data_IF_308320295409
#
_entry.id   IF_308320295409
#
_cell.length_a   1.000
_cell.length_b   1.000
_cell.length_c   1.000
_cell.angle_alpha   90.00
_cell.angle_beta   90.00
_cell.angle_gamma   90.00
#
_symmetry.space_group_name_H-M   'P 1'
#
loop_
_entity.id
_entity.type
_entity.pdbx_description
1 polymer ?
#
# COMPACT_ATOMS: atom_id res chain seq x y z
N UNK A 1 -19.70 59.47 30.27
CA UNK A 1 -18.49 58.86 29.51
C UNK A 1 -18.30 57.31 29.82
N UNK A 2 -18.24 56.86 30.84
CA UNK A 2 -18.16 55.55 31.50
C UNK A 2 -19.46 54.37 30.73
N UNK A 3 -20.12 54.84 30.52
CA UNK A 3 -21.68 53.88 30.06
C UNK A 3 -20.89 53.45 28.43
N UNK A 4 -20.63 54.31 28.04
CA UNK A 4 -20.41 54.02 26.62
C UNK A 4 -19.07 52.76 26.19
N UNK A 5 -18.00 52.96 27.08
CA UNK A 5 -17.28 52.22 26.77
C UNK A 5 -17.56 50.72 27.18
N UNK A 6 -18.32 50.50 28.24
CA UNK A 6 -19.04 48.95 28.69
C UNK A 6 -19.49 48.70 27.42
N UNK A 7 -20.40 49.37 27.06
CA UNK A 7 -20.82 48.96 25.85
C UNK A 7 -20.50 48.21 24.54
N UNK A 8 -19.18 49.24 24.64
CA UNK A 8 -18.37 49.00 23.20
C UNK A 8 -17.76 47.33 23.57
N UNK A 9 -17.40 47.35 24.99
CA UNK A 9 -16.37 46.03 25.15
C UNK A 9 -17.53 44.92 25.23
N UNK A 10 -18.76 44.75 25.73
CA UNK A 10 -19.58 44.41 25.70
C UNK A 10 -20.05 43.58 24.28
N UNK A 11 -20.35 44.73 23.08
CA UNK A 11 -19.88 44.07 22.25
C UNK A 11 -19.31 43.46 21.15
N UNK A 12 -18.40 43.78 21.49
CA UNK A 12 -16.80 43.40 21.09
C UNK A 12 -16.57 41.71 21.42
N UNK A 13 -16.85 41.11 22.76
CA UNK A 13 -17.13 40.23 23.34
C UNK A 13 -18.07 39.12 22.39
N UNK A 14 -19.13 39.55 22.19
CA UNK A 14 -20.63 39.24 21.76
C UNK A 14 -20.29 38.77 19.86
N UNK A 15 -19.26 40.35 19.34
CA UNK A 15 -18.92 39.63 18.57
C UNK A 15 -17.69 38.64 18.24
N UNK A 16 -16.67 38.69 18.94
CA UNK A 16 -15.72 37.61 19.15
C UNK A 16 -16.63 36.12 19.36
N UNK A 17 -17.10 35.83 19.82
CA UNK A 17 -17.98 34.95 20.72
C UNK A 17 -18.49 34.28 19.59
N UNK A 18 -19.18 35.19 18.44
CA UNK A 18 -20.24 34.81 17.50
C UNK A 18 -19.00 33.81 16.04
N UNK A 19 -17.89 34.90 15.95
CA UNK A 19 -16.98 34.82 15.26
C UNK A 19 -16.16 33.39 15.37
N UNK A 20 -16.00 32.82 16.79
CA UNK A 20 -15.27 31.83 16.93
C UNK A 20 -16.47 30.90 16.77
N UNK A 21 -17.87 30.70 16.86
CA UNK A 21 -18.70 29.66 16.50
C UNK A 21 -18.84 29.79 15.35
N UNK A 22 -18.84 30.36 14.52
CA UNK A 22 -18.98 30.65 12.77
C UNK A 22 -17.90 29.64 12.45
N UNK A 23 -16.46 29.98 13.17
CA UNK A 23 -15.39 29.24 12.93
C UNK A 23 -15.68 27.79 12.80
N UNK A 24 -16.02 27.03 14.53
CA UNK A 24 -16.34 26.03 14.62
C UNK A 24 -17.33 25.38 14.18
N UNK A 25 -18.46 26.26 13.16
CA UNK A 25 -19.38 26.22 12.86
C UNK A 25 -19.18 25.47 11.29
N UNK A 26 -17.83 26.14 10.57
CA UNK A 26 -17.17 26.17 9.53
C UNK A 26 -16.36 25.20 9.60
N UNK A 27 -15.86 24.34 10.53
CA UNK A 27 -14.76 23.68 10.59
C UNK A 27 -15.22 22.30 10.84
N UNK A 28 -16.72 22.26 11.41
CA UNK A 28 -17.29 20.94 11.56
C UNK A 28 -18.16 20.74 10.47
N UNK A 29 -18.53 21.41 9.76
CA UNK A 29 -19.14 21.33 7.85
C UNK A 29 -18.24 21.50 6.95
N UNK A 30 -17.16 21.32 7.42
CA UNK A 30 -15.92 20.97 6.13
C UNK A 30 -15.56 19.42 6.96
N UNK A 31 -15.44 19.03 8.22
CA UNK A 31 -15.15 17.73 8.42
C UNK A 31 -16.27 16.59 7.83
N UNK A 32 -17.02 17.31 8.00
CA UNK A 32 -18.65 16.47 7.32
C UNK A 32 -18.44 15.80 6.12
N UNK A 33 -18.57 17.43 5.39
CA UNK A 33 -18.39 17.16 3.78
C UNK A 33 -17.15 16.35 3.60
N UNK A 34 -15.35 16.35 4.38
CA UNK A 34 -14.67 14.92 4.27
C UNK A 34 -15.08 14.01 4.06
N UNK A 35 -15.74 13.70 5.36
CA UNK A 35 -16.44 12.19 5.64
C UNK A 35 -16.92 11.60 4.60
N UNK A 36 -18.03 12.30 3.98
CA UNK A 36 -19.08 12.39 3.22
C UNK A 36 -18.39 11.88 1.59
N UNK A 37 -17.30 12.54 1.74
CA UNK A 37 -16.61 12.10 -0.02
C UNK A 37 -15.20 11.17 0.41
N UNK A 38 -14.72 10.85 1.10
CA UNK A 38 -14.24 9.41 1.41
C UNK A 38 -15.15 8.50 1.54
N UNK A 39 -16.31 8.46 2.20
CA UNK A 39 -17.81 7.65 2.33
C UNK A 39 -17.43 7.06 0.81
N UNK A 40 -18.02 8.06 -0.16
CA UNK A 40 -18.55 8.06 -1.50
C UNK A 40 -17.43 7.31 -1.98
N UNK A 41 -16.24 7.65 -2.03
CA UNK A 41 -14.79 7.50 -2.43
C UNK A 41 -14.70 5.96 -1.94
N UNK A 42 -15.09 5.58 -0.81
CA UNK A 42 -15.14 4.01 -0.32
C UNK A 42 -16.02 3.08 -1.04
N UNK A 43 -16.96 3.63 -1.48
CA UNK A 43 -18.39 2.71 -2.01
C UNK A 43 -17.63 2.61 -3.20
N UNK A 44 -16.94 3.83 -4.06
CA UNK A 44 -16.82 3.57 -5.56
C UNK A 44 -15.87 2.74 -6.00
N UNK A 45 -14.74 2.30 -4.79
CA UNK A 45 -13.93 1.67 -4.87
C UNK A 45 -14.16 0.39 -4.40
N UNK A 46 -14.83 0.34 -3.46
CA UNK A 46 -15.46 -1.74 -3.18
C UNK A 46 -16.22 -1.85 -4.91
N UNK A 47 -17.13 -1.01 -5.13
CA UNK A 47 -18.06 -1.47 -6.35
C UNK A 47 -16.91 -1.68 -7.42
N UNK A 48 -15.98 -1.03 -7.67
CA UNK A 48 -15.15 -1.00 -8.94
C UNK A 48 -14.95 -2.76 -8.62
N UNK A 49 -13.93 -2.76 -7.31
CA UNK A 49 -13.56 -4.18 -6.81
C UNK A 49 -14.41 -5.40 -7.33
N UNK A 50 -16.15 -4.64 -7.21
CA UNK A 50 -16.84 -5.83 -7.65
C UNK A 50 -17.29 -6.35 -9.11
N UNK A 51 -17.17 -5.38 -9.46
CA UNK A 51 -17.68 -5.34 -10.95
C UNK A 51 -16.59 -5.85 -11.78
N UNK A 52 -14.98 -5.38 -11.91
CA UNK A 52 -13.68 -6.20 -11.97
C UNK A 52 -14.23 -7.33 -12.07
N UNK A 53 -14.20 -7.89 -10.70
CA UNK A 53 -14.32 -9.16 -10.04
C UNK A 53 -15.42 -10.08 -10.77
N UNK A 54 -16.50 -9.27 -11.43
CA UNK A 54 -17.92 -9.89 -11.76
C UNK A 54 -17.26 -10.46 -13.58
N UNK A 55 -16.34 -8.73 -14.08
CA UNK A 55 -16.77 -9.14 -15.54
C UNK A 55 -15.19 -9.91 -15.83
N UNK A 56 -14.69 -11.20 -15.61
CA UNK A 56 -13.28 -11.74 -15.36
C UNK A 56 -13.92 -13.17 -15.13
N UNK A 57 -15.14 -13.98 -14.86
CA UNK A 57 -15.36 -15.25 -14.53
C UNK A 57 -14.40 -16.10 -14.75
N UNK A 58 -13.36 -15.95 -15.84
CA UNK A 58 -12.81 -17.35 -15.91
C UNK A 58 -11.87 -17.54 -15.57
N UNK A 59 -10.56 -15.72 -15.02
CA UNK A 59 -9.88 -16.00 -14.41
C UNK A 59 -9.90 -15.74 -12.95
N UNK A 60 -10.80 -16.03 -12.46
CA UNK A 60 -11.32 -15.85 -10.83
C UNK A 60 -12.11 -16.59 -10.40
N UNK A 61 -12.42 -18.21 -11.06
CA UNK A 61 -13.16 -18.89 -11.25
C UNK A 61 -13.19 -19.59 -9.32
N UNK A 62 -11.89 -19.61 -8.92
CA UNK A 62 -11.58 -20.33 -7.28
C UNK A 62 -12.75 -19.69 -6.03
N UNK A 63 -13.13 -20.80 -5.93
CA UNK A 63 -13.57 -20.24 -4.40
C UNK A 63 -12.53 -20.40 -2.87
N UNK A 64 -12.72 -19.65 -2.11
CA UNK A 64 -11.94 -19.25 -0.82
C UNK A 64 -11.80 -21.07 -0.62
N UNK A 65 -12.07 -22.14 -0.39
CA UNK A 65 -12.35 -23.45 -0.10
C UNK A 65 -10.78 -23.70 -1.22
N UNK A 66 -10.75 -23.18 -2.43
CA UNK A 66 -9.53 -24.02 -2.98
C UNK A 66 -8.28 -23.54 -3.18
N UNK A 67 -8.08 -22.15 -2.33
CA UNK A 67 -7.14 -21.00 -1.81
C UNK A 67 -6.25 -21.94 -1.25
N UNK A 68 -4.89 -22.26 -1.45
CA UNK A 68 -3.86 -22.92 -0.73
C UNK A 68 -3.44 -22.12 0.53
N UNK A 69 -3.09 -22.15 1.76
CA UNK A 69 -2.81 -21.42 2.50
C UNK A 69 -1.61 -20.29 2.63
N UNK A 70 -0.58 -20.79 1.84
CA UNK A 70 0.14 -20.11 1.22
C UNK A 70 -0.37 -18.64 0.04
N UNK A 71 -1.34 -18.93 0.08
CA UNK A 71 -1.81 -17.66 -0.72
C UNK A 71 -2.96 -16.50 -0.06
N UNK A 72 -2.83 -17.26 1.55
CA UNK A 72 -3.33 -16.10 2.44
C UNK A 72 -2.13 -15.14 3.35
N UNK A 73 -1.13 -15.56 3.09
CA UNK A 73 0.66 -15.47 3.79
C UNK A 73 0.59 -13.82 4.00
N UNK A 74 -0.28 -12.88 3.33
CA UNK A 74 -0.21 -12.13 3.42
C UNK A 74 -1.33 -11.08 4.34
N UNK A 75 -2.03 -11.64 5.08
CA UNK A 75 -3.07 -11.65 5.96
C UNK A 75 -2.51 -11.65 7.57
N UNK A 76 -2.79 -10.25 7.82
CA UNK A 76 -2.15 -10.14 9.56
C UNK A 76 -3.38 -10.17 10.29
N UNK A 77 -3.80 -10.51 11.52
CA UNK A 77 -4.73 -10.36 12.19
C UNK A 77 -4.38 -9.89 13.55
N UNK A 78 -5.65 -9.78 13.81
CA UNK A 78 -5.59 -8.87 15.24
C UNK A 78 -7.06 -9.03 15.89
N UNK A 79 -6.94 -10.16 16.75
CA UNK A 79 -8.16 -10.97 17.33
C UNK A 79 -8.97 -9.98 17.99
N UNK A 80 -7.73 -9.31 18.86
CA UNK A 80 -9.00 -7.90 19.86
C UNK A 80 -9.81 -7.08 19.72
N UNK A 81 -9.46 -6.56 18.09
CA UNK A 81 -10.51 -6.09 17.78
C UNK A 81 -11.26 -6.25 16.64
N UNK A 82 -10.68 -7.45 16.09
CA UNK A 82 -11.44 -8.14 15.07
C UNK A 82 -11.36 -7.65 13.49
N UNK A 83 -9.56 -7.77 13.51
CA UNK A 83 -9.30 -6.99 12.18
C UNK A 83 -8.19 -7.67 11.53
N UNK A 84 -8.62 -7.81 9.78
CA UNK A 84 -7.66 -8.42 9.27
C UNK A 84 -6.59 -7.40 8.02
N UNK A 85 -5.38 -6.87 8.10
CA UNK A 85 -4.71 -6.16 7.27
C UNK A 85 -4.38 -7.02 6.34
N UNK A 86 -4.64 -7.22 4.94
CA UNK A 86 -3.56 -7.33 4.23
C UNK A 86 -2.55 -6.55 3.45
N UNK A 87 -1.29 -7.15 3.82
CA UNK A 87 -0.22 -6.12 3.62
C UNK A 87 0.56 -6.58 2.48
N UNK A 88 0.65 -5.24 1.79
CA UNK A 88 0.95 -5.07 0.35
C UNK A 88 2.73 -4.67 0.43
N UNK A 89 3.59 -5.03 0.33
CA UNK A 89 5.00 -4.21 0.25
C UNK A 89 4.66 -2.87 -0.47
N UNK A 90 5.74 -1.75 -0.05
CA UNK A 90 5.85 -0.41 -0.91
C UNK A 90 5.00 0.43 -0.71
N UNK A 91 3.71 -0.16 -0.02
CA UNK A 91 2.23 0.69 0.41
C UNK A 91 2.32 1.18 1.80
N UNK A 92 3.36 2.10 2.31
CA UNK A 92 3.41 2.20 3.89
C UNK A 92 3.09 0.86 4.56
N UNK A 93 3.30 -0.44 3.84
CA UNK A 93 3.07 -1.75 5.00
C UNK A 93 3.65 -1.80 5.97
N UNK A 94 5.32 -1.08 6.31
CA UNK A 94 6.10 -0.74 7.81
C UNK A 94 5.32 -0.65 8.41
N UNK A 95 4.55 0.70 8.17
CA UNK A 95 3.99 1.63 9.29
C UNK A 95 2.47 1.07 9.55
N UNK A 96 1.70 0.68 8.98
CA UNK A 96 0.75 -0.30 8.77
C UNK A 96 0.84 -1.53 10.27
N UNK A 97 1.44 -1.94 9.55
CA UNK A 97 2.38 -3.08 10.69
C UNK A 97 3.19 -2.80 11.74
N UNK A 98 3.69 -1.55 12.02
CA UNK A 98 3.77 -0.64 13.65
C UNK A 98 2.57 -0.75 14.01
N UNK A 99 1.17 -0.27 13.48
CA UNK A 99 -0.09 -0.15 13.75
C UNK A 99 -0.69 -1.34 14.81
N UNK A 100 -0.63 -2.50 13.60
CA UNK A 100 -1.02 -3.79 14.09
C UNK A 100 0.14 -4.29 15.04
N UNK A 101 0.93 -3.95 15.26
CA UNK A 101 1.66 -4.34 16.39
C UNK A 101 1.68 -4.12 17.72
N UNK A 102 1.12 -2.15 17.99
CA UNK A 102 0.91 -1.85 18.75
C UNK A 102 -0.26 -2.51 18.98
N UNK A 103 -1.65 -2.53 18.68
CA UNK A 103 -2.71 -3.22 18.62
C UNK A 103 -2.81 -4.62 19.43
N UNK A 104 -1.39 -5.15 19.26
CA UNK A 104 -1.18 -6.40 19.94
C UNK A 104 -1.03 -6.50 21.79
N UNK A 105 -0.31 -4.76 21.83
CA UNK A 105 -0.23 -4.46 22.95
C UNK A 105 -1.31 -4.05 23.87
N UNK A 106 -1.01 -3.86 25.07
CA UNK A 106 -1.73 -3.44 25.96
C UNK A 106 -2.82 -2.24 26.29
N UNK A 107 -3.29 -1.72 26.61
CA UNK A 107 -3.82 -0.26 26.51
C UNK A 107 -2.95 0.74 27.44
N UNK A 108 -2.19 1.60 27.85
CA UNK A 108 -2.55 2.68 26.28
C UNK A 108 -1.55 2.06 24.65
N UNK A 109 -2.16 1.91 23.99
CA UNK A 109 -0.97 1.74 22.96
C UNK A 109 0.07 2.57 22.66
N UNK A 110 1.38 1.65 22.58
CA UNK A 110 2.67 2.20 22.15
C UNK A 110 2.82 3.31 20.89
N UNK A 111 2.87 4.42 20.65
CA UNK A 111 3.34 5.21 20.09
C UNK A 111 4.05 3.95 18.13
N UNK A 112 3.19 4.37 17.59
CA UNK A 112 3.27 3.15 15.96
C UNK A 112 4.70 4.02 15.50
N UNK A 113 5.00 4.95 15.74
CA UNK A 113 6.25 5.76 15.04
C UNK A 113 7.64 5.40 15.83
N UNK A 114 7.17 4.88 17.29
CA UNK A 114 8.56 4.66 18.51
C UNK A 114 8.51 2.94 18.08
N UNK A 115 8.02 2.42 17.49
CA UNK A 115 8.68 0.70 16.91
C UNK A 115 9.63 0.78 16.07
N UNK A 116 10.72 -0.31 15.96
CA UNK A 116 11.43 -0.13 15.07
C UNK A 116 10.69 -0.87 13.91
N UNK A 117 11.40 -0.41 12.61
CA UNK A 117 10.68 -1.11 10.97
C UNK A 117 11.33 -2.35 11.07
N UNK A 118 12.93 -3.05 11.77
CA UNK A 118 13.27 -3.92 11.77
C UNK A 118 12.29 -5.11 12.60
N UNK A 119 11.77 -4.77 13.74
CA UNK A 119 10.91 -5.52 14.52
C UNK A 119 9.90 -6.74 13.52
N UNK A 120 9.18 -5.47 13.06
CA UNK A 120 7.59 -5.80 12.86
C UNK A 120 8.15 -6.43 11.14
N UNK A 121 9.20 -6.47 10.80
CA UNK A 121 9.37 -7.69 9.49
C UNK A 121 9.57 -8.92 10.36
N UNK A 122 9.99 -8.75 11.71
CA UNK A 122 10.94 -10.55 11.85
C UNK A 122 9.69 -11.54 11.68
N UNK A 123 9.67 -12.69 11.62
CA UNK A 123 8.81 -13.63 11.50
C UNK A 123 8.13 -13.75 12.82
N UNK A 124 6.89 -14.61 13.08
CA UNK A 124 5.91 -14.57 14.44
C UNK A 124 5.83 -13.15 15.23
N UNK A 125 6.27 -12.17 14.80
CA UNK A 125 6.21 -10.93 15.14
C UNK A 125 4.61 -10.52 15.26
N UNK A 126 4.24 -10.86 14.18
CA UNK A 126 2.94 -10.39 13.94
C UNK A 126 1.56 -11.56 13.69
N UNK A 127 0.35 -11.87 14.47
CA UNK A 127 -0.06 -12.87 13.85
C UNK A 127 -0.61 -12.89 12.20
N UNK A 128 -0.73 -14.23 11.70
CA UNK A 128 -0.54 -14.34 10.62
C UNK A 128 -2.06 -15.02 10.28
N UNK A 129 -2.87 -15.04 9.25
CA UNK A 129 -4.54 -15.41 9.21
C UNK A 129 -3.95 -17.20 8.88
N UNK A 130 -2.82 -17.82 8.22
CA UNK A 130 -2.56 -18.78 8.07
C UNK A 130 -1.66 -19.92 9.33
N UNK A 131 -1.70 -18.68 10.16
CA UNK A 131 -1.22 -19.94 12.08
C UNK A 131 -2.40 -20.06 12.29
N UNK A 132 -4.05 -19.99 12.30
CA UNK A 132 -4.88 -20.47 12.66
C UNK A 132 -5.22 -21.86 11.85
N UNK A 133 -6.22 -22.76 12.44
CA UNK A 133 -6.88 -23.79 11.65
C UNK A 133 -8.36 -22.94 10.95
N UNK A 134 -7.94 -23.76 9.54
CA UNK A 134 -9.03 -23.61 8.35
C UNK A 134 -10.59 -23.14 8.81
N UNK A 135 -11.03 -24.06 9.82
CA UNK A 135 -12.54 -23.68 10.13
C UNK A 135 -12.36 -21.82 10.86
N UNK A 136 -11.18 -21.74 11.61
CA UNK A 136 -11.21 -20.59 12.01
C UNK A 136 -10.61 -18.89 11.20
N UNK A 137 -9.81 -19.55 10.14
CA UNK A 137 -9.53 -18.78 9.01
C UNK A 137 -10.63 -18.26 8.50
N UNK A 138 -11.71 -19.00 8.35
CA UNK A 138 -13.24 -19.03 7.68
C UNK A 138 -13.81 -17.89 8.54
N UNK A 139 -14.19 -17.80 9.74
CA UNK A 139 -14.39 -17.32 10.48
C UNK A 139 -14.32 -16.26 10.72
N UNK A 140 -13.22 -16.05 11.19
CA UNK A 140 -12.02 -14.37 10.93
C UNK A 140 -12.66 -13.99 9.65
N UNK A 141 -12.29 -14.17 8.47
CA UNK A 141 -12.34 -13.99 6.88
C UNK A 141 -14.01 -13.30 6.89
N UNK A 142 -14.98 -14.06 7.59
CA UNK A 142 -16.40 -13.59 7.41
C UNK A 142 -16.87 -12.80 7.75
N UNK A 143 -16.32 -12.49 9.82
CA UNK A 143 -16.64 -11.77 10.63
C UNK A 143 -15.67 -10.34 11.07
N UNK A 144 -14.42 -10.81 10.74
CA UNK A 144 -13.68 -9.28 11.17
C UNK A 144 -13.45 -8.34 10.21
N UNK A 145 -13.14 -6.96 10.38
CA UNK A 145 -13.03 -6.08 9.46
C UNK A 145 -11.52 -6.66 8.77
N UNK A 146 -11.72 -6.51 7.21
CA UNK A 146 -10.90 -6.84 6.33
C UNK A 146 -10.31 -5.56 5.48
N UNK A 147 -9.44 -4.95 6.08
CA UNK A 147 -8.53 -3.96 5.03
C UNK A 147 -7.34 -4.14 3.96
N UNK A 148 -7.16 -3.16 2.73
CA UNK A 148 -5.61 -3.22 2.33
C UNK A 148 -6.14 -1.96 2.04
N UNK A 149 -4.22 -1.84 1.83
CA UNK A 149 -3.98 -0.53 0.66
C UNK A 149 -3.11 -0.54 0.09
N UNK A 150 -3.65 0.52 -1.24
CA UNK A 150 -2.83 -0.22 -3.11
C UNK A 150 -2.09 1.01 -3.40
N UNK A 151 -1.17 1.40 -4.41
CA UNK A 151 -0.75 2.14 -5.02
C UNK A 151 -0.33 2.04 -6.21
N UNK A 152 -0.34 3.09 -7.00
CA UNK A 152 -0.23 2.88 -8.55
C UNK A 152 0.60 2.12 -8.75
N UNK A 153 0.73 1.10 -9.88
CA UNK A 153 1.63 -0.14 -10.10
C UNK A 153 2.84 0.25 -10.59
N UNK A 154 3.03 1.33 -11.25
CA UNK A 154 4.18 1.56 -11.79
C UNK A 154 4.94 2.22 -10.55
N UNK A 155 4.84 3.30 -10.25
CA UNK A 155 5.08 3.93 -8.88
C UNK A 155 5.43 2.67 -7.71
N UNK A 156 4.74 1.72 -7.03
CA UNK A 156 5.03 0.75 -6.49
C UNK A 156 6.20 -0.19 -6.85
N UNK A 157 6.47 -0.42 -8.73
CA UNK A 157 7.58 -1.20 -9.24
C UNK A 157 9.53 -0.08 -8.75
N UNK A 158 8.74 1.13 -8.85
CA UNK A 158 10.18 1.76 -8.56
C UNK A 158 10.48 2.21 -7.06
N UNK A 159 9.46 1.85 -6.52
CA UNK A 159 9.87 2.05 -4.87
C UNK A 159 10.26 0.76 -4.72
N UNK A 160 9.90 -0.60 -5.19
CA UNK A 160 11.01 -2.09 -5.24
C UNK A 160 11.96 -2.09 -5.64
N UNK A 161 12.10 -1.40 -6.74
CA UNK A 161 13.54 -1.45 -7.35
C UNK A 161 14.44 -0.54 -6.31
N UNK A 162 14.46 0.78 -5.63
CA UNK A 162 15.02 1.64 -4.97
C UNK A 162 15.24 0.89 -3.80
N UNK A 163 14.36 0.05 -3.35
CA UNK A 163 14.71 -0.36 -2.02
C UNK A 163 15.66 -1.75 -2.01
N UNK A 164 15.12 -2.32 -3.22
CA UNK A 164 15.83 -3.75 -3.79
C UNK A 164 17.62 -3.75 -4.09
N UNK A 165 17.75 -2.51 -5.39
CA UNK A 165 18.95 -2.31 -6.08
C UNK A 165 19.72 -1.09 -5.84
N UNK A 166 18.87 -0.07 -5.03
CA UNK A 166 19.68 0.87 -4.99
C UNK A 166 20.21 1.67 -3.74
N UNK A 167 19.76 0.57 -2.67
CA UNK A 167 20.41 0.63 -1.21
C UNK A 167 21.46 -0.75 -1.21
N UNK A 168 22.33 -0.79 -0.01
CA UNK A 168 23.35 -1.60 -0.15
C UNK A 168 22.82 -3.40 0.38
N UNK A 169 21.78 -4.38 -0.50
CA UNK A 169 21.40 -5.55 -0.26
C UNK A 169 21.70 -6.48 -0.68
N UNK A 170 23.22 -7.03 0.00
CA UNK A 170 23.92 -8.28 -0.50
C UNK A 170 22.72 -9.39 -0.66
N UNK A 171 21.56 -9.56 -0.36
CA UNK A 171 20.92 -10.83 -0.41
C UNK A 171 20.22 -10.68 -1.65
N UNK A 172 19.41 -9.65 -1.71
CA UNK A 172 18.74 -9.18 -3.03
C UNK A 172 20.15 -9.43 -4.11
N UNK A 173 21.27 -9.10 -3.73
CA UNK A 173 21.93 -9.08 -5.20
C UNK A 173 22.01 -10.42 -5.76
N UNK A 174 22.58 -11.74 -4.47
CA UNK A 174 22.93 -12.57 -4.98
C UNK A 174 21.14 -13.11 -5.29
N UNK A 175 20.46 -13.38 -4.71
CA UNK A 175 19.17 -13.74 -5.13
C UNK A 175 18.91 -13.45 -6.33
N UNK A 176 18.89 -12.05 -6.66
CA UNK A 176 18.26 -11.46 -8.04
C UNK A 176 19.04 -10.47 -8.65
N UNK A 177 19.97 -10.16 -8.19
CA UNK A 177 21.11 -8.93 -8.92
C UNK A 177 21.50 -9.94 -9.83
N UNK A 178 22.11 -10.43 -9.40
CA UNK A 178 23.75 -11.09 -10.59
C UNK A 178 22.60 -12.08 -11.58
N UNK A 179 21.62 -12.52 -11.10
CA UNK A 179 20.94 -13.37 -12.60
C UNK A 179 20.41 -12.45 -13.42
N UNK A 180 19.90 -10.81 -13.03
CA UNK A 180 19.17 -9.53 -13.98
C UNK A 180 20.55 -9.53 -14.67
N UNK A 181 22.19 -9.13 -13.58
CA UNK A 181 23.16 -8.85 -14.79
C UNK A 181 23.40 -9.41 -15.52
N UNK A 182 23.30 -10.96 -15.33
CA UNK A 182 23.84 -12.34 -16.36
C UNK A 182 23.00 -12.29 -17.65
N UNK A 183 21.88 -12.04 -17.39
CA UNK A 183 20.71 -12.09 -18.52
C UNK A 183 20.49 -11.04 -19.76
N UNK A 184 20.41 -10.02 -18.99
CA UNK A 184 19.82 -8.32 -19.03
C UNK A 184 20.84 -7.33 -19.30
N UNK A 185 22.20 -7.55 -18.47
CA UNK A 185 23.05 -6.35 -18.65
C UNK A 185 24.65 -6.83 -19.39
N UNK A 186 24.14 -8.25 -20.45
CA UNK A 186 25.45 -8.63 -21.02
C UNK A 186 26.54 -8.57 -20.05
N UNK A 187 26.52 -8.95 -19.16
CA UNK A 187 27.54 -9.73 -17.47
C UNK A 187 27.38 -11.01 -17.74
N UNK A 188 28.25 -11.80 -18.57
CA UNK A 188 28.24 -13.38 -18.11
C UNK A 188 28.50 -13.97 -16.97
N UNK A 189 29.81 -13.21 -16.46
CA UNK A 189 30.12 -13.50 -15.33
C UNK A 189 30.09 -11.75 -13.77
N UNK A 190 28.71 -12.52 -13.66
CA UNK A 190 29.05 -11.32 -12.67
C UNK A 190 29.65 -10.90 -11.34
N UNK A 191 30.44 -10.08 -10.71
CA UNK A 191 30.83 -9.95 -9.45
C UNK A 191 30.30 -10.92 -8.12
N UNK A 192 31.37 -11.99 -8.06
CA UNK A 192 30.44 -12.65 -6.55
C UNK A 192 29.85 -11.49 -5.27
N UNK A 193 30.02 -10.39 -5.30
CA UNK A 193 29.58 -9.61 -4.04
C UNK A 193 29.04 -7.97 -4.76
N UNK A 194 28.10 -7.68 -4.01
CA UNK A 194 27.67 -6.12 -3.90
C UNK A 194 28.47 -5.47 -4.01
N UNK A 195 29.43 -5.50 -3.02
CA UNK A 195 30.80 -4.49 -3.09
C UNK A 195 31.50 -4.80 -3.94
N UNK A 196 31.93 -5.93 -4.85
CA UNK A 196 32.85 -5.81 -6.25
C UNK A 196 32.10 -5.75 -7.18
N UNK A 197 30.79 -5.23 -7.45
CA UNK A 197 29.93 -5.08 -8.51
C UNK A 197 29.56 -3.52 -8.23
N UNK A 198 29.66 -2.57 -7.24
CA UNK A 198 29.90 -1.12 -6.87
C UNK A 198 31.10 -1.05 -7.29
N UNK A 199 32.41 -1.38 -6.57
CA UNK A 199 33.51 -0.78 -7.35
C UNK A 199 34.06 -0.90 -8.32
N UNK A 200 32.75 -2.05 -9.12
CA UNK A 200 33.71 -2.07 -10.69
C UNK A 200 31.99 -1.41 -11.64
N UNK A 201 31.35 -0.62 -10.70
CA UNK A 201 30.54 0.81 -11.34
C UNK A 201 29.60 -0.40 -12.08
N UNK A 202 29.64 -1.19 -11.99
CA UNK A 202 28.18 -2.55 -12.03
C UNK A 202 26.99 -2.65 -11.75
N UNK A 203 25.97 -2.09 -11.85
CA UNK A 203 24.37 -2.47 -11.23
C UNK A 203 23.39 -2.37 -11.93
N UNK A 204 22.28 -3.53 -11.46
CA UNK A 204 21.18 -4.00 -12.04
C UNK A 204 20.54 -2.13 -12.44
N UNK A 205 20.54 -2.01 -13.81
CA UNK A 205 19.56 -0.88 -14.33
C UNK A 205 18.00 -0.99 -14.06
N UNK A 206 17.67 0.04 -13.92
CA UNK A 206 15.69 -0.26 -14.03
C UNK A 206 15.55 -0.91 -15.38
N UNK A 207 16.04 -0.77 -16.50
CA UNK A 207 15.67 -1.20 -17.53
C UNK A 207 15.96 -3.05 -17.12
N UNK A 208 16.59 -3.58 -17.09
CA UNK A 208 17.38 -4.67 -17.01
C UNK A 208 15.97 -5.58 -15.32
N UNK A 209 15.93 -4.92 -14.45
CA UNK A 209 14.83 -4.97 -13.89
C UNK A 209 13.16 -5.23 -14.32
N UNK A 210 12.87 -4.42 -14.99
CA UNK A 210 11.07 -4.56 -16.17
C UNK A 210 11.86 -5.47 -17.43
N UNK A 211 12.85 -6.21 -17.97
CA UNK A 211 13.80 -6.98 -18.58
C UNK A 211 13.10 -8.24 -17.68
N UNK A 212 13.75 -8.61 -16.60
CA UNK A 212 13.66 -9.46 -15.76
C UNK A 212 11.89 -9.83 -15.88
N UNK A 213 11.48 -8.83 -15.38
CA UNK A 213 9.68 -9.15 -15.06
C UNK A 213 9.00 -10.26 -16.40
N UNK A 214 9.79 -9.26 -17.33
CA UNK A 214 8.88 -9.58 -18.77
C UNK A 214 9.39 -10.97 -19.83
N UNK A 215 10.50 -11.41 -18.40
CA UNK A 215 10.91 -12.74 -18.95
C UNK A 215 9.40 -14.09 -18.65
N UNK A 216 9.06 -14.63 -19.14
CA UNK A 216 8.08 -15.77 -19.28
C UNK A 216 9.04 -16.62 -18.09
N UNK A 217 10.29 -16.74 -18.46
CA UNK A 217 11.31 -17.56 -17.70
C UNK A 217 11.10 -17.50 -16.20
N UNK A 218 10.63 -16.15 -15.82
CA UNK A 218 11.10 -15.81 -14.24
C UNK A 218 10.06 -16.30 -13.25
N UNK A 219 8.71 -16.33 -13.81
CA UNK A 219 7.52 -17.13 -12.95
C UNK A 219 7.36 -18.20 -13.36
N UNK A 220 8.14 -18.96 -13.93
CA UNK A 220 7.87 -20.51 -14.20
C UNK A 220 7.81 -21.41 -13.25
N UNK A 221 8.98 -21.35 -12.44
CA UNK A 221 8.80 -22.23 -11.44
C UNK A 221 8.45 -21.52 -9.52
N UNK A 222 8.57 -20.32 -9.77
CA UNK A 222 8.88 -19.48 -8.26
C UNK A 222 7.49 -18.51 -9.19
N UNK A 223 6.52 -18.07 -8.14
CA UNK A 223 6.02 -16.89 -7.79
C UNK A 223 6.76 -15.65 -7.86
N UNK A 224 6.52 -14.18 -8.13
CA UNK A 224 7.22 -12.88 -8.04
C UNK A 224 7.46 -13.02 -6.94
N UNK A 225 8.30 -12.38 -6.38
CA UNK A 225 8.60 -11.87 -5.28
C UNK A 225 7.60 -10.63 -4.78
N UNK A 226 7.64 -10.87 -3.45
CA UNK A 226 6.41 -10.10 -3.36
C UNK A 226 6.39 -8.40 -3.27
N UNK A 227 7.55 -8.11 -3.37
CA UNK A 227 7.71 -6.80 -3.32
C UNK A 227 7.31 -6.39 -5.67
N UNK A 228 7.20 -6.92 -5.86
CA UNK A 228 6.91 -6.74 -7.16
C UNK A 228 6.07 -7.76 -8.11
N UNK A 229 5.29 -8.84 -6.80
CA UNK A 229 4.08 -9.35 -7.34
C UNK A 229 2.88 -8.60 -7.23
N UNK A 230 2.10 -8.39 -8.58
CA UNK A 230 1.07 -8.28 -8.51
C UNK A 230 0.30 -8.13 -7.09
N UNK A 231 -0.64 -6.78 -6.72
CA UNK A 231 -1.31 -5.86 -5.53
C UNK A 231 -2.75 -7.38 -5.30
N UNK A 232 -3.25 -7.40 -6.58
CA UNK A 232 -4.53 -8.44 -6.39
C UNK A 232 -4.17 -9.91 -6.63
N UNK A 233 -2.67 -10.28 -6.96
CA UNK A 233 -2.41 -11.81 -6.73
C UNK A 233 -1.98 -11.66 -5.15
N UNK A 234 -1.76 -10.87 -4.46
CA UNK A 234 -0.95 -10.84 -2.59
C UNK A 234 -2.08 -10.73 -2.29
N UNK A 235 -3.49 -10.10 -2.14
CA UNK A 235 -4.89 -10.15 -1.57
C UNK A 235 -5.45 -10.34 -1.86
N UNK A 236 -5.91 -11.47 -3.13
CA UNK A 236 -7.19 -11.73 -3.49
C UNK A 236 -8.27 -11.20 -3.70
N UNK A 237 -8.43 -9.90 -3.78
CA UNK A 237 -9.79 -8.96 -3.66
C UNK A 237 -11.19 -9.52 -4.16
N UNK A 238 -10.59 -10.56 -5.16
CA UNK A 238 -11.91 -11.36 -5.97
C UNK A 238 -12.67 -12.41 -5.12
N UNK A 239 -11.86 -13.04 -4.21
CA UNK A 239 -11.72 -14.22 -3.24
C UNK A 239 -12.11 -13.29 -1.61
N UNK A 240 -11.78 -12.12 -1.39
CA UNK A 240 -11.35 -11.47 -0.07
C UNK A 240 -12.38 -10.40 -0.45
N UNK A 241 -13.68 -10.18 0.36
CA UNK A 241 -14.36 -9.08 0.17
C UNK A 241 -13.80 -8.52 1.43
N UNK A 242 -13.07 -6.96 0.70
CA UNK A 242 -12.28 -6.02 1.51
C UNK A 242 -13.47 -5.38 2.17
N UNK A 243 -13.63 -4.55 3.16
CA UNK A 243 -14.43 -3.79 3.88
C UNK A 243 -13.61 -2.34 3.58
N UNK A 244 -12.19 -2.31 3.23
CA UNK A 244 -11.90 -0.41 3.05
C UNK A 244 -10.39 -1.02 2.12
N UNK A 245 -10.33 0.00 1.32
CA UNK A 245 -9.33 -0.12 -0.01
C UNK A 245 -8.76 1.62 0.14
N UNK A 246 -7.93 1.71 1.20
CA UNK A 246 -6.96 3.06 0.63
C UNK A 246 -6.00 2.83 -0.47
N UNK A 247 -5.63 4.22 -0.61
CA UNK A 247 -4.17 4.55 -1.52
C UNK A 247 -3.47 4.93 -0.50
N UNK A 248 -2.20 4.72 -1.28
CA UNK A 248 -0.68 5.16 -0.98
C UNK A 248 -0.82 6.65 -1.38
N UNK A 249 -1.52 7.24 -2.14
CA UNK A 249 -1.52 8.72 -2.75
C UNK A 249 -2.19 10.03 -1.96
N UNK A 250 -3.53 8.74 -0.66
CA UNK A 250 -4.28 9.29 -0.07
C UNK A 250 -4.36 9.26 1.31
N UNK A 251 -3.22 7.88 1.57
CA UNK A 251 -2.72 7.59 2.63
C UNK A 251 -3.42 8.37 4.07
N UNK A 252 -2.75 9.44 4.76
CA UNK A 252 -2.67 10.03 5.70
C UNK A 252 -4.56 10.25 5.95
N UNK A 253 -5.01 10.38 4.99
CA UNK A 253 -7.12 10.69 5.07
C UNK A 253 -7.38 9.32 5.32
N UNK A 254 -6.96 8.57 4.46
CA UNK A 254 -7.13 6.83 4.09
C UNK A 254 -7.16 6.88 5.83
N UNK A 255 -5.82 6.66 6.16
CA UNK A 255 -5.98 6.04 7.54
C UNK A 255 -6.24 6.51 8.77
N UNK A 256 -6.35 8.10 8.28
CA UNK A 256 -7.56 8.35 9.49
C UNK A 256 -8.65 7.93 9.52
N UNK A 257 -9.48 8.12 8.31
CA UNK A 257 -10.64 7.20 8.50
C UNK A 257 -10.79 6.13 8.99
N UNK A 258 -9.87 5.07 8.29
CA UNK A 258 -9.87 3.61 8.83
C UNK A 258 -9.88 3.78 10.11
N UNK A 259 -8.81 4.29 10.82
CA UNK A 259 -9.03 4.58 12.17
C UNK A 259 -10.70 4.78 13.19
N UNK A 260 -11.30 5.83 12.49
CA UNK A 260 -12.63 5.95 12.73
C UNK A 260 -13.55 5.09 12.47
N UNK A 261 -13.41 4.31 11.49
CA UNK A 261 -14.51 3.22 11.39
C UNK A 261 -14.08 2.21 12.13
N UNK A 262 -12.64 1.92 12.56
CA UNK A 262 -12.18 0.90 13.68
C UNK A 262 -12.72 1.37 15.44
N UNK A 263 -13.18 2.69 15.56
CA UNK A 263 -13.37 3.12 16.53
C UNK A 263 -11.86 3.36 17.25
N UNK A 264 -11.16 3.61 16.60
CA UNK A 264 -9.28 3.51 17.31
C UNK A 264 -8.85 4.93 16.83
N UNK A 265 -9.54 6.25 16.57
CA UNK A 265 -9.12 7.66 16.03
C UNK A 265 -8.40 7.80 17.59
N UNK A 266 -9.43 7.99 18.97
CA UNK A 266 -9.24 8.53 19.53
C UNK A 266 -7.37 7.83 20.67
N UNK A 267 -7.35 6.52 20.21
CA UNK A 267 -6.34 5.42 20.88
C UNK A 267 -4.81 5.74 20.51
N UNK A 268 -4.67 5.08 18.87
CA UNK A 268 -3.78 5.50 18.39
C UNK A 268 -3.98 6.08 17.01
N UNK A 269 -2.70 6.73 16.80
CA UNK A 269 -2.38 7.06 15.27
C UNK A 269 -1.05 6.81 14.20
N UNK A 270 -2.11 7.19 13.03
CA UNK A 270 -0.95 6.48 11.95
C UNK A 270 -0.15 6.97 11.45
N UNK A 271 0.89 6.75 11.68
CA UNK A 271 2.69 7.51 11.34
C UNK A 271 2.50 8.13 10.12
N UNK A 272 2.71 9.27 10.65
CA UNK A 272 3.13 10.42 9.46
C UNK A 272 3.81 9.94 8.46
N UNK A 273 3.46 10.35 6.89
CA UNK A 273 3.93 9.30 6.41
C UNK A 273 4.16 10.93 5.25
N UNK A 274 5.31 11.66 5.42
CA UNK A 274 5.42 12.76 4.33
C UNK A 274 6.67 12.29 3.34
N UNK A 275 6.95 11.01 3.23
CA UNK A 275 8.42 10.97 2.25
C UNK A 275 8.16 10.54 1.24
N UNK A 276 8.48 10.81 0.00
CA UNK A 276 9.24 10.48 -1.56
C UNK A 276 7.82 9.98 -1.93
N UNK A 277 6.37 10.70 -2.32
CA UNK A 277 5.56 10.73 -3.20
C UNK A 277 6.13 10.30 -4.38
N UNK A 278 6.97 9.56 -5.62
CA UNK A 278 6.95 9.72 -6.72
C UNK A 278 6.37 10.81 -7.76
N UNK A 279 6.62 11.57 -7.88
CA UNK A 279 5.42 12.45 -8.69
C UNK A 279 5.53 11.87 -10.34
N UNK A 280 4.68 12.14 -11.07
CA UNK A 280 4.34 12.41 -12.54
C UNK A 280 5.82 12.15 -13.06
N UNK A 281 6.34 13.12 -13.24
CA UNK A 281 7.76 13.56 -13.72
C UNK A 281 8.68 12.62 -13.34
N UNK A 282 8.71 12.19 -12.11
CA UNK A 282 9.98 11.28 -12.01
C UNK A 282 9.46 9.78 -12.53
N UNK A 283 8.25 9.68 -12.69
CA UNK A 283 7.69 8.06 -13.33
C UNK A 283 8.14 8.67 -14.43
N UNK A 284 7.80 9.48 -15.28
CA UNK A 284 8.15 9.58 -16.89
C UNK A 284 10.03 9.29 -16.76
N UNK A 285 10.46 10.01 -16.05
CA UNK A 285 12.01 9.61 -15.83
C UNK A 285 12.65 8.51 -15.84
N UNK A 286 12.01 8.25 -15.06
CA UNK A 286 12.31 6.38 -14.87
C UNK A 286 11.83 5.88 -15.87
N UNK A 287 10.80 5.73 -16.76
CA UNK A 287 10.49 4.63 -17.56
C UNK A 287 10.97 5.73 -18.86
N UNK A 288 11.73 6.49 -19.15
CA UNK A 288 12.02 7.08 -20.00
C UNK A 288 13.57 6.28 -20.97
N UNK A 289 14.39 5.31 -19.90
CA UNK A 289 14.96 4.27 -20.67
C UNK A 289 14.86 3.04 -21.28
N UNK A 290 13.14 3.08 -20.81
CA UNK A 290 12.85 1.88 -20.69
C UNK A 290 12.16 1.65 -22.28
N UNK A 291 12.43 0.80 -23.52
CA UNK A 291 12.17 0.36 -24.23
C UNK A 291 10.39 0.56 -24.48
N UNK A 292 9.34 1.54 -25.50
CA UNK A 292 7.67 1.35 -25.45
C UNK A 292 7.19 0.09 -25.53
N UNK A 293 7.91 -1.08 -26.56
CA UNK A 293 7.03 -2.19 -26.04
C UNK A 293 7.22 -2.79 -25.00
N UNK A 294 8.37 -2.59 -24.03
CA UNK A 294 8.24 -3.46 -22.81
C UNK A 294 7.81 -2.37 -21.83
N UNK A 295 6.86 -1.60 -21.66
CA UNK A 295 6.23 -0.89 -20.87
C UNK A 295 4.37 -1.06 -21.43
N UNK A 296 4.77 -0.93 -22.44
CA UNK A 296 3.35 -1.94 -23.32
C UNK A 296 3.23 -3.11 -22.47
N UNK A 297 3.87 -4.12 -22.24
CA UNK A 297 4.40 -5.86 -22.09
C UNK A 297 4.24 -5.86 -20.69
N UNK A 298 4.32 -4.60 -20.00
CA UNK A 298 4.89 -4.23 -18.68
C UNK A 298 3.20 -3.89 -18.33
N UNK A 299 2.59 -2.99 -19.07
CA UNK A 299 1.32 -2.41 -18.57
C UNK A 299 0.36 -3.67 -18.81
N UNK A 300 0.42 -4.51 -19.64
CA UNK A 300 -0.46 -6.12 -19.44
C UNK A 300 -0.15 -6.78 -18.40
N UNK A 301 1.21 -7.08 -17.95
CA UNK A 301 1.51 -7.70 -16.87
C UNK A 301 0.55 -7.38 -15.64
N UNK A 302 0.83 -5.85 -15.69
CA UNK A 302 0.10 -5.23 -14.25
C UNK A 302 -1.60 -4.85 -14.41
N UNK A 303 -1.92 -4.97 -15.33
CA UNK A 303 -3.44 -4.49 -16.14
C UNK A 303 -4.42 -4.29 -15.09
N UNK A 304 -4.56 -5.86 -14.50
CA UNK A 304 -5.44 -5.93 -13.55
C UNK A 304 -5.37 -5.23 -12.07
N UNK A 305 -4.29 -4.78 -12.01
CA UNK A 305 -3.60 -3.49 -10.80
C UNK A 305 -4.47 -2.52 -11.11
N UNK A 306 -4.28 -2.00 -12.01
CA UNK A 306 -4.37 -0.88 -12.65
C UNK A 306 -6.43 -1.28 -12.75
N UNK A 307 -6.72 -1.63 -13.13
CA UNK A 307 -8.41 -1.90 -13.26
C UNK A 307 -9.09 -1.70 -12.40
N UNK A 308 -8.56 -2.71 -11.38
CA UNK A 308 -8.84 -3.34 -10.24
C UNK A 308 -8.80 -1.92 -9.12
N UNK A 309 -8.03 -1.32 -9.26
CA UNK A 309 -7.72 -0.38 -7.98
C UNK A 309 -8.11 0.97 -8.64
N UNK A 310 -9.05 1.19 -9.68
CA UNK A 310 -8.90 2.59 -10.32
C UNK A 310 -7.93 3.49 -10.36
N UNK A 311 -6.64 3.03 -10.90
CA UNK A 311 -5.64 4.01 -11.25
C UNK A 311 -5.75 3.96 -12.81
N UNK A 312 -5.55 4.83 -13.33
CA UNK A 312 -5.91 5.31 -14.86
C UNK A 312 -4.49 4.94 -15.53
N UNK A 313 -4.91 4.40 -16.99
CA UNK A 313 -3.67 3.27 -17.99
C UNK A 313 -3.52 4.80 -18.47
N UNK A 314 -1.53 4.48 -17.57
CA UNK A 314 -0.40 5.85 -17.92
C UNK A 314 -0.37 5.77 -19.56
N UNK A 315 -1.10 6.91 -20.59
CA UNK A 315 -1.24 6.84 -22.07
C UNK A 315 0.26 7.52 -22.57
N UNK A 316 1.02 8.27 -21.39
CA UNK A 316 1.92 8.85 -21.87
C UNK A 316 3.19 8.46 -21.67
N UNK A 317 3.34 7.06 -21.12
CA UNK A 317 4.42 6.06 -21.09
C UNK A 317 4.01 4.80 -22.30
N UNK A 318 2.64 5.01 -22.56
CA UNK A 318 2.16 3.49 -24.08
C UNK A 318 2.13 4.31 -24.93
N UNK A 319 1.55 5.44 -25.48
CA UNK A 319 0.93 5.85 -26.51
C UNK A 319 2.19 6.78 -27.47
N UNK A 320 3.28 6.90 -27.33
CA UNK A 320 4.27 7.05 -27.97
C UNK A 320 4.43 8.66 -28.00
#
# INVERSE_FOLDING_TARGET
MARYSGFKQLLGYVVSMFLIALSFYQWDMSQRKLEERIHETQELRKQLLRETCAGDKETFKHRLEDVRDKELANLIVDDKHGIIYCYIPKVACTNWKRVMFSLTQDEPYPDPVSISSYLVHLPNTLPLLISFPRPEMKAKLKHYTKFLFVRDPFVRLISAYRNKFLQHNEEFYQRYGRHILRLYANQPDPPQSLDEANASGMRVSFQNFIQYLLDPLTERNVPFEPHWRQMQRLCLPCLIKYDFVGHQETLQQDSSQLLKILMLQDDIQFPPSYENMTTHAVLLDWFSAVPLEDRRKLYELYEEDFRMFGYKRPRELLDG
#
